data_IF_780905741390
#
_entry.id   IF_780905741390
#
_cell.length_a   1.000
_cell.length_b   1.000
_cell.length_c   1.000
_cell.angle_alpha   90.00
_cell.angle_beta   90.00
_cell.angle_gamma   90.00
#
_symmetry.space_group_name_H-M   'P 1'
#
loop_
_entity.id
_entity.type
_entity.pdbx_description
1 polymer ?
#
# COMPACT_ATOMS: atom_id res chain seq x y z
N UNK A 1 17.78 16.69 -7.93
CA UNK A 1 17.25 16.26 -6.85
C UNK A 1 16.22 14.97 -7.77
N UNK A 2 16.67 13.84 -7.40
CA UNK A 2 15.78 12.52 -7.71
C UNK A 2 15.01 11.90 -7.08
N UNK A 3 13.66 11.43 -7.28
CA UNK A 3 12.43 11.76 -6.96
C UNK A 3 12.21 9.40 -7.18
N UNK A 4 12.31 8.23 -6.41
CA UNK A 4 12.25 7.69 -6.46
C UNK A 4 10.69 7.87 -5.73
N UNK A 5 9.42 6.98 -7.17
CA UNK A 5 7.98 6.36 -7.22
C UNK A 5 7.83 4.97 -6.55
N UNK A 6 7.87 4.63 -6.06
CA UNK A 6 7.16 2.66 -5.54
C UNK A 6 5.51 3.19 -5.42
N UNK A 7 4.06 2.32 -6.49
CA UNK A 7 3.32 2.18 -6.45
C UNK A 7 3.17 0.70 -6.18
N UNK A 8 2.63 0.53 -4.80
CA UNK A 8 2.20 -1.08 -4.51
C UNK A 8 0.71 -0.75 -3.87
N UNK A 9 0.04 -1.98 -4.81
CA UNK A 9 -1.19 -2.17 -4.33
C UNK A 9 -1.34 -3.69 -3.99
N UNK A 10 -2.66 -3.37 -2.74
CA UNK A 10 -2.93 -4.62 -2.35
C UNK A 10 -4.07 -5.58 -2.74
N UNK A 11 -3.92 -6.75 -2.55
CA UNK A 11 -4.84 -7.74 -3.33
C UNK A 11 -5.63 -8.16 -2.43
N UNK A 12 -7.38 -7.85 -2.94
CA UNK A 12 -8.33 -8.09 -2.31
C UNK A 12 -8.03 -7.45 -0.43
N UNK A 13 -7.77 -6.04 -0.40
CA UNK A 13 -7.52 -5.71 0.58
C UNK A 13 -8.69 -5.39 2.28
N UNK A 14 -9.86 -5.36 1.55
CA UNK A 14 -10.74 -5.21 2.23
C UNK A 14 -10.93 -6.74 3.12
N UNK A 15 -10.70 -7.68 1.99
CA UNK A 15 -11.12 -9.37 2.13
C UNK A 15 -10.31 -10.34 3.10
N UNK A 16 -9.25 -9.53 2.70
CA UNK A 16 -7.59 -10.06 3.91
C UNK A 16 -7.86 -9.45 5.26
N UNK A 17 -8.58 -8.73 5.71
CA UNK A 17 -8.41 -8.57 6.97
C UNK A 17 -9.41 -9.14 7.87
N UNK A 18 -8.18 -9.90 8.91
CA UNK A 18 -8.12 -11.05 9.64
C UNK A 18 -9.50 -10.22 10.78
N UNK A 19 -10.54 -10.18 11.48
CA UNK A 19 -10.98 -10.02 12.55
C UNK A 19 -10.12 -10.17 13.90
N UNK A 20 -9.78 -10.58 14.27
CA UNK A 20 -8.91 -10.83 15.63
C UNK A 20 -7.83 -10.18 15.86
N UNK A 21 -7.08 -9.49 14.33
CA UNK A 21 -5.78 -8.84 14.35
C UNK A 21 -6.47 -7.62 14.06
N UNK A 22 -7.40 -7.17 13.93
CA UNK A 22 -8.31 -5.71 13.58
C UNK A 22 -8.68 -5.59 14.65
N UNK A 23 -9.72 -6.05 15.47
CA UNK A 23 -10.05 -6.20 16.96
C UNK A 23 -8.60 -5.80 18.20
N UNK A 24 -7.19 -6.64 17.67
CA UNK A 24 -6.38 -6.41 18.65
C UNK A 24 -5.42 -5.04 18.31
N UNK A 25 -5.53 -4.61 16.79
CA UNK A 25 -5.05 -3.46 16.87
C UNK A 25 -5.46 -2.12 17.07
N UNK A 26 -6.95 -2.83 16.91
CA UNK A 26 -7.83 -1.22 17.72
C UNK A 26 -7.67 -1.26 19.11
N UNK A 27 -7.37 -2.45 19.89
CA UNK A 27 -7.08 -1.89 21.31
C UNK A 27 -5.68 -2.05 21.08
N UNK A 28 -4.80 -2.19 21.03
CA UNK A 28 -3.19 -1.90 21.39
C UNK A 28 -2.99 -0.52 20.96
N UNK A 29 -2.86 -0.30 19.34
CA UNK A 29 -2.63 0.66 19.04
C UNK A 29 -3.51 2.31 19.24
N UNK A 30 -5.09 1.89 19.43
CA UNK A 30 -5.60 3.02 18.84
C UNK A 30 -6.33 2.68 20.47
N UNK A 31 -6.19 2.21 21.51
CA UNK A 31 -6.53 2.50 22.93
C UNK A 31 -8.33 1.98 22.77
N UNK A 32 -8.98 1.65 22.20
CA UNK A 32 -10.42 1.19 21.92
C UNK A 32 -10.96 0.10 22.99
N UNK A 33 -11.53 0.52 23.91
CA UNK A 33 -12.07 -0.53 25.09
C UNK A 33 -13.35 -0.47 25.27
N UNK A 34 -13.73 -1.79 26.36
CA UNK A 34 -14.65 -1.44 26.66
C UNK A 34 -15.79 -1.79 25.70
N UNK A 35 -17.05 -0.86 26.14
CA UNK A 35 -18.21 -0.95 24.96
C UNK A 35 -18.08 -0.72 23.76
N UNK A 36 -17.08 0.02 23.29
CA UNK A 36 -16.83 0.63 21.82
C UNK A 36 -15.74 -0.78 20.89
N UNK A 37 -15.09 -1.67 21.96
CA UNK A 37 -14.18 -2.73 21.43
C UNK A 37 -15.44 -3.85 21.13
N UNK A 38 -16.62 -4.22 21.92
CA UNK A 38 -17.69 -4.81 22.53
C UNK A 38 -18.45 -4.79 20.68
N UNK A 39 -18.44 -3.53 20.90
CA UNK A 39 -19.58 -2.94 19.51
C UNK A 39 -18.49 -3.70 18.20
N UNK A 40 -17.24 -3.25 17.94
CA UNK A 40 -16.70 -3.02 16.84
C UNK A 40 -16.69 -4.96 16.90
N UNK A 41 -16.71 -5.97 18.10
CA UNK A 41 -16.47 -7.01 18.00
C UNK A 41 -17.80 -7.49 17.38
N UNK A 42 -19.21 -6.95 17.87
CA UNK A 42 -20.27 -7.54 17.60
C UNK A 42 -20.39 -6.83 15.73
N UNK A 43 -20.09 -6.04 15.64
CA UNK A 43 -20.57 -5.47 14.46
C UNK A 43 -19.19 -6.72 13.16
N UNK A 44 -18.34 -7.33 13.76
CA UNK A 44 -17.47 -8.34 13.09
C UNK A 44 -18.14 -9.53 13.05
N UNK A 45 -18.48 -9.69 14.24
CA UNK A 45 -18.93 -11.19 14.54
C UNK A 45 -19.89 -11.74 14.09
N UNK A 46 -19.92 -13.14 14.34
CA UNK A 46 -21.83 -14.00 13.53
C UNK A 46 -21.78 -13.92 12.17
N UNK A 47 -20.70 -13.49 11.48
CA UNK A 47 -21.53 -13.06 9.62
C UNK A 47 -20.98 -14.39 8.81
N UNK A 48 -21.71 -14.44 8.28
CA UNK A 48 -22.28 -15.88 7.32
C UNK A 48 -22.25 -15.20 5.76
N UNK A 49 -21.35 -15.80 5.31
CA UNK A 49 -21.78 -16.02 3.72
C UNK A 49 -22.32 -17.20 2.79
N UNK A 50 -22.98 -16.77 1.64
CA UNK A 50 -23.62 -18.32 1.14
C UNK A 50 -23.38 -17.88 -0.09
N UNK A 51 -23.49 -18.52 -1.15
CA UNK A 51 -22.66 -18.96 -2.39
C UNK A 51 -24.33 -19.47 -3.29
N UNK A 52 -24.41 -18.13 -3.93
CA UNK A 52 -26.20 -18.87 -4.68
C UNK A 52 -25.64 -18.94 -5.85
N UNK A 53 -26.45 -19.95 -7.12
CA UNK A 53 -25.82 -20.80 -8.09
C UNK A 53 -27.14 -20.53 -8.83
N UNK A 54 -27.78 -20.16 -9.54
CA UNK A 54 -28.99 -20.28 -10.11
C UNK A 54 -29.86 -20.31 -8.84
N UNK A 55 -30.93 -21.69 -8.69
CA UNK A 55 -32.05 -21.67 -7.65
C UNK A 55 -31.46 -22.31 -6.17
N UNK A 56 -29.97 -22.80 -6.48
CA UNK A 56 -29.14 -23.93 -5.23
C UNK A 56 -28.21 -22.81 -4.24
N UNK A 57 -28.57 -22.68 -3.05
CA UNK A 57 -27.61 -22.29 -2.25
C UNK A 57 -26.59 -22.75 -1.35
N UNK A 58 -25.61 -22.42 -1.34
CA UNK A 58 -24.67 -23.28 -0.35
C UNK A 58 -25.03 -22.96 0.87
N UNK A 59 -24.32 -23.93 2.02
CA UNK A 59 -24.49 -24.07 3.23
C UNK A 59 -23.63 -22.73 3.91
N UNK A 60 -24.27 -22.45 5.17
CA UNK A 60 -23.43 -21.21 5.68
C UNK A 60 -22.35 -21.23 6.15
N UNK A 61 -21.04 -20.39 5.07
CA UNK A 61 -19.70 -20.22 5.98
C UNK A 61 -19.74 -19.52 6.95
N UNK A 62 -18.91 -19.49 8.10
CA UNK A 62 -18.60 -18.31 8.92
C UNK A 62 -17.56 -17.56 8.40
N UNK A 63 -17.90 -16.10 8.51
CA UNK A 63 -16.64 -15.20 8.01
C UNK A 63 -15.36 -14.38 9.13
N UNK A 64 -14.38 -14.99 9.39
CA UNK A 64 -13.54 -14.36 9.87
C UNK A 64 -12.69 -13.46 9.70
N UNK A 65 -12.95 -13.30 8.15
CA UNK A 65 -12.04 -11.83 7.88
C UNK A 65 -13.32 -11.43 6.81
N UNK A 66 -12.48 -9.95 6.58
CA UNK A 66 -13.47 -9.17 5.47
C UNK A 66 -13.94 -8.14 6.20
N UNK A 67 -14.09 -6.95 5.50
CA UNK A 67 -14.96 -5.98 5.99
C UNK A 67 -15.92 -5.48 5.23
N UNK A 68 -17.49 -5.52 5.42
CA UNK A 68 -18.28 -5.12 4.36
C UNK A 68 -18.25 -4.30 3.36
N UNK A 69 -18.15 -4.50 2.03
CA UNK A 69 -17.99 -3.83 1.42
C UNK A 69 -19.10 -2.83 1.54
N UNK A 70 -18.95 -1.69 0.88
CA UNK A 70 -19.93 -0.66 0.92
C UNK A 70 -20.67 0.00 2.43
N UNK A 71 -20.08 -0.62 3.73
CA UNK A 71 -20.44 -0.13 4.92
C UNK A 71 -19.40 1.09 5.11
N UNK A 72 -20.45 2.24 6.16
CA UNK A 72 -19.55 3.21 5.86
C UNK A 72 -18.56 3.04 7.15
N UNK A 73 -18.08 2.31 7.68
CA UNK A 73 -17.37 1.57 8.72
C UNK A 73 -15.50 0.54 7.51
N UNK A 74 -15.99 0.39 6.38
CA UNK A 74 -15.39 -0.30 6.22
C UNK A 74 -13.56 0.65 5.71
N UNK A 75 -13.52 2.05 5.18
CA UNK A 75 -12.60 2.89 4.84
C UNK A 75 -12.04 2.64 6.01
N UNK A 76 -12.94 3.20 7.05
CA UNK A 76 -12.12 3.72 8.50
C UNK A 76 -11.41 2.28 9.03
N UNK A 77 -11.97 1.21 9.03
CA UNK A 77 -11.42 0.15 9.89
C UNK A 77 -9.73 -0.29 8.80
N UNK A 78 -10.56 -0.38 7.73
CA UNK A 78 -9.25 -0.77 6.32
C UNK A 78 -8.20 0.20 7.06
N UNK A 79 -8.25 1.87 7.36
CA UNK A 79 -6.79 2.81 7.12
C UNK A 79 -6.52 2.37 9.03
N UNK A 80 -7.51 2.01 9.85
CA UNK A 80 -6.97 1.14 11.01
C UNK A 80 -6.17 0.66 10.75
N UNK A 81 -6.18 -0.40 10.19
CA UNK A 81 -5.93 -1.77 9.67
C UNK A 81 -4.66 -1.96 9.08
N UNK A 82 -4.00 -0.92 8.22
CA UNK A 82 -2.85 -0.90 7.73
C UNK A 82 -2.08 0.58 8.36
N UNK A 83 -2.44 1.04 9.28
CA UNK A 83 -1.90 1.99 10.04
C UNK A 83 -0.47 1.47 10.34
N UNK A 84 0.01 0.52 10.65
CA UNK A 84 1.01 -0.23 11.00
C UNK A 84 2.06 -0.30 10.08
N UNK A 85 1.64 -0.34 8.89
CA UNK A 85 2.74 -0.44 7.86
C UNK A 85 3.27 1.71 7.63
N UNK A 86 2.12 2.43 8.15
CA UNK A 86 2.71 4.34 8.09
C UNK A 86 3.88 4.04 9.03
N UNK A 87 3.99 3.42 10.15
CA UNK A 87 4.89 3.43 11.08
C UNK A 87 6.00 2.39 10.84
N UNK A 88 6.37 1.34 9.79
CA UNK A 88 7.29 0.97 9.59
C UNK A 88 8.24 1.92 8.58
N UNK A 89 7.45 2.51 7.66
CA UNK A 89 7.76 3.48 6.43
C UNK A 89 8.51 4.27 6.64
N UNK A 90 7.59 4.75 7.80
CA UNK A 90 8.47 6.03 8.33
C UNK A 90 9.84 5.97 9.01
N UNK A 91 10.42 5.28 9.15
CA UNK A 91 11.71 4.31 10.03
C UNK A 91 12.51 4.78 8.81
N UNK A 92 12.32 4.43 7.44
CA UNK A 92 12.93 4.55 6.16
C UNK A 92 13.11 5.61 5.40
N UNK A 93 11.86 6.02 5.50
CA UNK A 93 11.70 7.05 4.09
C UNK A 93 10.35 8.04 4.81
N UNK A 94 10.91 9.37 4.55
CA UNK A 94 10.37 10.25 5.39
C UNK A 94 9.07 11.10 4.48
N UNK A 95 8.56 10.20 3.28
CA UNK A 95 7.48 10.39 2.66
C UNK A 95 6.68 9.52 2.53
N UNK A 96 5.29 8.83 2.28
CA UNK A 96 4.19 8.32 2.55
C UNK A 96 2.96 8.65 2.23
N UNK A 97 2.23 8.11 1.13
CA UNK A 97 1.00 8.22 0.56
C UNK A 97 -0.18 7.20 0.75
N UNK A 98 -0.68 7.37 1.55
CA UNK A 98 -2.15 6.28 1.19
C UNK A 98 -3.13 6.37 0.94
N UNK A 99 -4.03 5.63 -0.04
CA UNK A 99 -5.35 6.07 -0.56
C UNK A 99 -5.92 4.81 -0.66
N UNK A 100 -7.03 4.15 -0.01
CA UNK A 100 -7.76 3.30 -0.24
C UNK A 100 -6.22 1.72 0.22
N UNK A 101 -6.32 1.19 -0.85
CA UNK A 101 -5.66 -0.21 -1.23
C UNK A 101 -4.14 0.54 -1.86
N UNK A 102 -4.16 1.50 -2.25
CA UNK A 102 -2.68 2.47 -3.06
C UNK A 102 -2.06 3.06 -2.04
N UNK A 103 -0.76 2.61 -2.23
CA UNK A 103 0.54 2.94 -1.65
C UNK A 103 1.42 3.67 -1.66
N UNK A 104 1.35 4.66 -1.81
CA UNK A 104 2.84 5.40 -2.78
C UNK A 104 3.88 5.77 -1.99
N UNK A 105 5.29 5.34 -2.34
CA UNK A 105 6.26 5.30 -1.25
C UNK A 105 7.67 6.42 -2.42
N UNK A 106 7.63 7.49 -1.48
CA UNK A 106 8.71 8.65 -2.29
C UNK A 106 9.75 8.74 -1.09
N UNK A 107 10.87 8.14 -1.35
CA UNK A 107 12.35 8.44 -1.16
C UNK A 107 12.58 9.61 -2.16
N UNK A 108 13.60 10.20 -1.25
CA UNK A 108 14.07 11.83 -2.22
C UNK A 108 15.61 11.71 -1.11
N UNK A 109 16.25 11.97 -2.59
CA UNK A 109 17.54 11.68 -2.49
C UNK A 109 18.41 13.19 -3.62
N UNK A 110 19.80 13.15 -2.69
CA UNK A 110 20.19 14.45 -3.72
C UNK A 110 21.45 13.19 -4.62
N UNK A 111 21.62 13.35 -5.92
CA UNK A 111 22.49 12.52 -6.55
C UNK A 111 23.71 13.14 -7.14
N UNK A 112 24.93 13.62 -6.40
CA UNK A 112 26.17 13.62 -6.21
C UNK A 112 26.72 12.54 -7.16
N UNK A 113 26.81 11.16 -6.90
CA UNK A 113 27.77 9.93 -7.46
C UNK A 113 26.66 8.75 -7.43
N UNK A 114 26.84 7.76 -8.33
CA UNK A 114 26.08 6.50 -8.70
C UNK A 114 26.32 5.87 -7.01
N UNK A 115 27.21 5.55 -6.00
CA UNK A 115 26.89 5.39 -4.98
C UNK A 115 25.83 5.81 -3.70
N UNK A 116 25.30 6.82 -4.40
CA UNK A 116 24.41 7.56 -3.53
C UNK A 116 22.45 7.06 -4.29
N UNK A 117 22.86 6.46 -5.28
CA UNK A 117 21.58 5.51 -6.38
C UNK A 117 21.32 4.53 -5.72
N UNK A 118 22.82 3.67 -5.73
CA UNK A 118 22.49 2.39 -5.31
C UNK A 118 22.01 2.45 -3.70
N UNK A 119 22.61 3.25 -3.12
CA UNK A 119 22.52 3.68 -1.58
C UNK A 119 21.11 3.60 -1.59
N UNK A 120 20.06 4.65 -1.85
CA UNK A 120 18.53 4.71 -2.38
C UNK A 120 18.13 3.44 -2.34
N UNK A 121 18.08 2.84 -3.35
CA UNK A 121 17.82 1.51 -4.25
C UNK A 121 17.63 0.60 -2.44
N UNK A 122 18.73 0.29 -2.29
CA UNK A 122 19.03 -0.69 -1.12
C UNK A 122 17.96 0.04 -0.13
N UNK A 123 17.96 0.80 0.50
CA UNK A 123 17.18 1.82 1.37
C UNK A 123 15.56 1.44 0.96
N UNK A 124 15.02 1.26 -0.27
CA UNK A 124 13.80 1.29 -0.61
C UNK A 124 13.50 -0.21 -0.65
N UNK A 125 14.07 -1.42 -1.13
CA UNK A 125 14.44 -2.74 -1.14
C UNK A 125 13.93 -2.98 0.02
N UNK A 126 14.74 -3.23 1.72
CA UNK A 126 15.02 -2.93 2.61
C UNK A 126 13.28 -2.74 3.10
N UNK A 127 13.31 -1.34 2.74
CA UNK A 127 11.98 -0.90 3.24
C UNK A 127 10.62 -1.86 3.12
N UNK A 128 10.22 -2.15 2.30
CA UNK A 128 9.50 -2.87 1.45
C UNK A 128 9.64 -4.40 1.66
N UNK A 129 10.96 -4.86 1.94
CA UNK A 129 11.12 -6.36 2.88
C UNK A 129 10.63 -6.02 3.98
N UNK A 130 10.48 -5.52 5.12
CA UNK A 130 9.77 -4.62 6.36
C UNK A 130 8.87 -4.53 6.38
N UNK A 131 7.62 -4.25 5.29
CA UNK A 131 6.48 -3.76 4.87
C UNK A 131 6.07 -5.54 4.26
N UNK A 132 6.69 -5.79 3.85
CA UNK A 132 6.01 -7.81 3.14
C UNK A 132 5.68 -8.19 4.65
N UNK A 133 6.39 -8.15 4.94
CA UNK A 133 6.60 -8.99 6.44
C UNK A 133 6.12 -8.69 7.76
N UNK A 134 5.14 -7.36 7.45
CA UNK A 134 4.35 -7.10 8.53
C UNK A 134 3.26 -7.48 7.59
N UNK A 135 2.54 -7.38 6.52
CA UNK A 135 1.95 -7.57 5.61
C UNK A 135 1.44 -8.87 6.03
N UNK A 136 2.64 -9.94 5.48
CA UNK A 136 2.26 -11.38 5.75
C UNK A 136 1.62 -11.64 7.29
N UNK A 137 2.24 -11.24 8.71
CA UNK A 137 2.00 -11.35 9.81
C UNK A 137 0.62 -10.87 9.91
N UNK A 138 0.18 -10.12 8.96
CA UNK A 138 -1.43 -9.14 9.24
C UNK A 138 -1.94 -9.69 8.09
N UNK A 139 -2.13 -10.93 7.26
CA UNK A 139 -2.73 -11.14 6.58
C UNK A 139 -3.09 -10.82 5.12
N UNK A 140 -2.38 -9.49 4.80
CA UNK A 140 -2.54 -9.03 3.81
C UNK A 140 -1.72 -9.46 2.63
N UNK A 141 -1.73 -9.26 1.48
CA UNK A 141 -1.00 -9.74 0.07
C UNK A 141 -0.27 -8.29 -0.77
N UNK A 142 0.78 -8.35 -0.61
CA UNK A 142 0.75 -7.56 -1.81
C UNK A 142 0.62 -7.75 -2.87
N UNK A 143 0.25 -7.43 -4.06
CA UNK A 143 0.18 -7.98 -5.02
C UNK A 143 1.82 -7.00 -6.55
N UNK A 144 2.69 -7.86 -6.51
CA UNK A 144 3.88 -7.77 -7.07
C UNK A 144 3.65 -7.46 -8.41
N UNK A 145 2.62 -8.26 -8.95
CA UNK A 145 1.86 -7.91 -10.68
C UNK A 145 1.65 -6.10 -10.93
N UNK A 146 0.96 -6.06 -9.54
CA UNK A 146 0.73 -4.42 -9.93
C UNK A 146 1.35 -3.18 -9.22
N UNK A 147 2.71 -3.78 -8.75
CA UNK A 147 3.81 -3.04 -7.97
C UNK A 147 4.60 -2.50 -9.53
N UNK A 148 4.72 -1.11 -9.61
CA UNK A 148 5.01 -0.33 -10.40
C UNK A 148 6.31 0.84 -9.89
N UNK A 149 7.45 1.00 -10.39
CA UNK A 149 8.54 1.58 -10.12
C UNK A 149 8.60 2.63 -10.73
N UNK A 150 8.68 3.95 -10.52
CA UNK A 150 9.14 5.21 -11.77
C UNK A 150 10.19 5.88 -10.72
N UNK A 151 11.09 6.80 -11.88
CA UNK A 151 12.04 7.76 -10.87
C UNK A 151 11.83 8.79 -11.48
N UNK A 152 11.32 9.75 -11.09
CA UNK A 152 11.19 11.19 -11.41
C UNK A 152 12.69 12.37 -11.01
N UNK A 153 12.73 12.99 -11.94
CA UNK A 153 13.75 14.37 -11.91
C UNK A 153 13.96 14.87 -13.07
N UNK A 154 15.06 16.04 -12.69
CA UNK A 154 15.12 16.86 -14.05
C UNK A 154 16.26 15.81 -14.94
N UNK A 155 16.08 16.61 -16.85
CA UNK A 155 16.68 15.67 -17.48
C UNK A 155 17.87 15.29 -17.21
N UNK A 156 18.89 16.71 -16.69
CA UNK A 156 20.09 16.44 -16.17
C UNK A 156 20.60 15.46 -15.13
N UNK A 157 19.33 14.89 -14.13
CA UNK A 157 19.54 14.09 -12.70
C UNK A 157 19.30 12.89 -13.07
N UNK A 158 18.14 12.23 -14.12
CA UNK A 158 17.94 11.56 -15.26
C UNK A 158 18.77 10.94 -15.98
N UNK A 159 19.46 11.38 -16.60
CA UNK A 159 21.09 10.96 -17.53
C UNK A 159 22.14 10.50 -16.69
N UNK A 160 22.56 11.18 -15.23
CA UNK A 160 22.90 10.77 -14.63
C UNK A 160 22.54 9.25 -13.64
N UNK A 161 21.36 8.99 -13.57
CA UNK A 161 20.69 8.11 -13.08
C UNK A 161 21.03 6.24 -13.39
N UNK A 162 21.53 5.53 -12.76
CA UNK A 162 21.93 4.29 -13.19
C UNK A 162 20.89 3.40 -12.83
N UNK A 163 19.21 4.08 -12.33
CA UNK A 163 18.70 2.90 -11.93
C UNK A 163 17.97 2.47 -12.90
N UNK A 164 17.83 1.52 -12.96
CA UNK A 164 17.38 0.57 -13.95
C UNK A 164 15.73 -0.87 -13.55
N UNK A 165 16.29 -0.96 -12.14
CA UNK A 165 15.26 -1.65 -11.49
C UNK A 165 15.30 -1.76 -9.79
N UNK A 166 14.50 -1.98 -9.71
CA UNK A 166 14.62 -2.82 -8.21
C UNK A 166 13.89 -4.18 -7.94
N UNK A 167 14.83 -4.93 -6.90
CA UNK A 167 14.15 -5.86 -6.61
C UNK A 167 13.12 -6.02 -5.08
N UNK A 168 12.43 -6.90 -5.21
CA UNK A 168 10.90 -6.92 -4.55
C UNK A 168 11.41 -8.22 -4.18
N UNK A 169 11.59 -8.75 -2.81
CA UNK A 169 11.56 -10.27 -2.76
C UNK A 169 12.51 -11.27 -3.99
N UNK A 170 11.56 -11.90 -4.37
CA UNK A 170 12.26 -12.63 -6.04
C UNK A 170 11.54 -11.92 -6.93
N UNK A 171 11.09 -10.83 -6.94
CA UNK A 171 10.59 -9.82 -8.36
C UNK A 171 11.75 -8.64 -8.40
N UNK A 172 11.89 -8.83 -9.83
CA UNK A 172 12.49 -7.53 -10.56
C UNK A 172 11.63 -6.46 -11.16
N UNK A 173 11.39 -5.85 -10.80
CA UNK A 173 10.71 -4.67 -11.00
C UNK A 173 11.88 -3.50 -11.88
N UNK A 174 11.10 -3.47 -13.04
CA UNK A 174 12.09 -2.63 -14.03
C UNK A 174 11.47 -0.97 -13.90
N UNK A 175 11.86 0.04 -13.96
CA UNK A 175 11.73 1.45 -13.79
C UNK A 175 10.62 1.50 -15.41
N UNK A 176 9.71 2.18 -14.97
CA UNK A 176 8.50 2.35 -15.95
C UNK A 176 9.04 4.25 -16.58
N UNK A 177 8.66 4.67 -17.82
CA UNK A 177 8.52 5.57 -18.30
C UNK A 177 7.51 6.61 -17.58
N UNK A 178 6.37 5.79 -17.61
CA UNK A 178 5.19 6.35 -16.89
C UNK A 178 4.50 5.82 -16.53
N UNK A 179 3.53 5.90 -15.56
CA UNK A 179 2.99 5.24 -14.74
C UNK A 179 1.29 6.12 -14.02
N UNK A 180 0.26 5.63 -14.58
CA UNK A 180 -1.16 5.84 -13.88
C UNK A 180 -1.72 5.32 -12.74
N UNK A 181 -1.59 6.21 -11.85
CA UNK A 181 -2.14 6.73 -10.76
C UNK A 181 -3.10 7.23 -10.12
N UNK A 182 -4.32 6.65 -9.83
CA UNK A 182 -5.78 7.34 -9.22
C UNK A 182 -5.78 8.23 -10.25
N UNK A 183 -6.18 7.74 -11.29
CA UNK A 183 -6.61 8.63 -12.54
C UNK A 183 -5.51 9.44 -13.48
N UNK A 184 -4.33 9.80 -12.48
CA UNK A 184 -3.71 10.84 -13.36
C UNK A 184 -1.93 10.07 -13.38
N UNK A 185 -1.67 10.90 -14.74
CA UNK A 185 -0.12 10.36 -15.15
C UNK A 185 0.98 10.29 -14.70
N UNK A 186 1.72 9.71 -14.54
CA UNK A 186 2.99 10.64 -13.96
C UNK A 186 4.11 9.73 -15.09
N UNK A 187 4.93 10.78 -15.18
CA UNK A 187 5.65 10.16 -15.98
C UNK A 187 7.15 10.34 -15.36
N UNK A 188 8.39 9.55 -15.89
CA UNK A 188 9.42 9.54 -16.03
C UNK A 188 10.50 10.73 -16.35
N UNK A 189 9.70 11.26 -17.02
CA UNK A 189 10.49 12.86 -18.29
C UNK A 189 10.23 13.99 -17.25
N UNK A 190 11.05 14.99 -16.88
CA UNK A 190 10.67 16.43 -16.99
C UNK A 190 10.07 17.01 -16.10
N UNK A 191 10.73 17.80 -15.25
CA UNK A 191 9.85 18.37 -14.22
C UNK A 191 9.31 19.59 -14.72
N UNK A 192 9.04 19.51 -16.27
CA UNK A 192 8.54 20.94 -16.63
C UNK A 192 6.95 20.45 -17.55
N UNK A 193 6.58 19.17 -17.47
CA UNK A 193 5.56 18.38 -18.26
C UNK A 193 4.40 18.58 -17.17
N UNK A 194 3.43 19.81 -17.13
CA UNK A 194 2.32 20.12 -16.35
C UNK A 194 2.35 18.73 -15.25
N UNK A 195 1.85 18.83 -14.43
CA UNK A 195 0.76 18.20 -13.10
C UNK A 195 -0.25 18.78 -14.20
N UNK A 196 -1.05 18.16 -14.82
CA UNK A 196 -2.32 18.71 -15.47
C UNK A 196 -3.35 18.64 -14.52
N UNK A 197 -3.94 19.46 -14.00
CA UNK A 197 -5.21 19.51 -13.61
C UNK A 197 -6.07 19.01 -12.45
N UNK A 198 -5.70 19.14 -11.46
CA UNK A 198 -6.16 18.86 -10.19
C UNK A 198 -7.59 19.61 -10.26
N UNK A 199 -8.66 18.40 -10.56
CA UNK A 199 -10.00 19.33 -10.53
C UNK A 199 -10.65 18.25 -8.95
N UNK A 200 -10.74 19.13 -8.08
CA UNK A 200 -11.65 18.91 -7.25
C UNK A 200 -12.63 18.97 -7.96
N UNK A 201 -13.78 17.81 -7.91
CA UNK A 201 -15.51 17.84 -7.62
C UNK A 201 -15.51 17.40 -6.25
#
# INVERSE_FOLDING_TARGET
>A
MTLHVLLDRLSAAFDGIEHSILLNILHQDFGVVGSALNWFDSFLSSRKERILVGDKTSHDFNLNCAVPQGSCMGPILFTLYVFLLFNIISQYLPSIHGYADDTQIYPSFRTPSIHSDIRAVSVIEKCIADVRSCFIANRLIINDAKTEFLTIGTRQKLEKTSIESITIGNTVIKTLESVRNLEYYWFSAHMNVHIGKIFYL
#
